data_IF_922907276508
#
_entry.id   IF_922907276508
#
_cell.length_a   1.000
_cell.length_b   1.000
_cell.length_c   1.000
_cell.angle_alpha   90.00
_cell.angle_beta   90.00
_cell.angle_gamma   90.00
#
_symmetry.space_group_name_H-M   'P 1'
#
loop_
_entity.id
_entity.type
_entity.pdbx_description
1 polymer ?
#
# COMPACT_ATOMS: atom_id res chain seq x y z
N UNK A 1 0.61 -8.67 -1.32
CA UNK A 1 -0.39 -8.66 -2.60
C UNK A 1 -1.88 -9.86 -2.88
N UNK A 2 -3.03 -8.95 -3.10
CA UNK A 2 -3.72 -10.44 -2.83
C UNK A 2 -3.58 -11.54 -4.51
N UNK A 3 -3.23 -10.87 -5.36
CA UNK A 3 -2.78 -12.27 -6.59
C UNK A 3 -1.15 -12.34 -6.65
N UNK A 4 -1.04 -13.18 -7.35
CA UNK A 4 0.31 -13.50 -7.80
C UNK A 4 0.79 -12.24 -9.01
N UNK A 5 2.46 -12.11 -9.03
CA UNK A 5 3.00 -11.14 -10.15
C UNK A 5 2.59 -11.80 -11.05
N UNK A 6 2.55 -13.35 -11.74
CA UNK A 6 2.20 -14.32 -13.12
C UNK A 6 0.66 -13.60 -13.05
N UNK A 7 -0.30 -13.14 -12.32
CA UNK A 7 -1.47 -13.21 -12.90
C UNK A 7 -1.65 -11.82 -13.58
N UNK A 8 -1.09 -10.92 -13.73
CA UNK A 8 -1.02 -9.29 -13.73
C UNK A 8 -1.17 -9.91 -15.65
N UNK A 9 -0.52 -10.68 -15.82
CA UNK A 9 -0.61 -10.86 -17.71
C UNK A 9 -2.12 -11.33 -18.54
N UNK A 10 -2.59 -11.88 -17.49
CA UNK A 10 -3.62 -12.09 -18.01
C UNK A 10 -5.37 -11.72 -17.27
N UNK A 11 -4.73 -10.16 -16.83
CA UNK A 11 -6.37 -9.39 -16.64
C UNK A 11 -6.30 -8.47 -17.63
N UNK A 12 -7.91 -8.36 -17.69
CA UNK A 12 -8.33 -7.52 -19.15
C UNK A 12 -8.16 -5.94 -18.70
N UNK A 13 -7.59 -5.03 -17.31
CA UNK A 13 -7.01 -4.36 -16.99
C UNK A 13 -6.83 -3.82 -16.01
N UNK A 14 -5.29 -3.42 -16.28
CA UNK A 14 -3.82 -3.01 -15.21
C UNK A 14 -4.18 -1.37 -14.70
N UNK A 15 -4.68 -1.29 -13.34
CA UNK A 15 -4.79 0.00 -13.15
C UNK A 15 -3.35 0.56 -12.01
N UNK A 16 -2.73 1.29 -12.83
CA UNK A 16 -1.57 1.56 -12.35
C UNK A 16 -1.53 2.59 -11.17
N UNK A 17 -1.63 2.77 -9.47
CA UNK A 17 -1.72 3.89 -9.36
C UNK A 17 -0.62 4.47 -8.34
N UNK A 18 0.45 5.70 -8.41
CA UNK A 18 1.75 6.08 -7.85
C UNK A 18 2.60 5.15 -8.05
N UNK A 19 3.04 4.02 -9.18
CA UNK A 19 3.52 3.42 -9.27
C UNK A 19 4.22 3.27 -10.31
N UNK A 20 5.76 3.04 -9.98
CA UNK A 20 6.70 3.31 -11.85
C UNK A 20 7.46 1.79 -11.57
N UNK A 21 6.71 0.52 -11.84
CA UNK A 21 7.22 -0.72 -12.66
C UNK A 21 8.32 -0.84 -13.34
N UNK A 22 8.38 0.41 -14.43
CA UNK A 22 9.52 0.23 -15.57
C UNK A 22 10.99 0.04 -14.63
N UNK A 23 10.81 1.25 -13.65
CA UNK A 23 12.77 1.23 -12.87
C UNK A 23 12.12 0.66 -11.76
N UNK A 24 11.30 0.90 -10.81
CA UNK A 24 11.06 -0.28 -9.82
C UNK A 24 11.12 -1.39 -9.57
N UNK A 25 10.89 -2.34 -10.55
CA UNK A 25 10.46 -3.77 -10.72
C UNK A 25 10.43 -4.04 -11.73
N UNK A 26 11.64 -4.18 -12.43
CA UNK A 26 11.73 -4.28 -14.17
C UNK A 26 10.77 -5.67 -14.85
N UNK A 27 11.10 -6.79 -13.73
CA UNK A 27 10.52 -7.93 -14.01
C UNK A 27 8.67 -7.81 -14.14
N UNK A 28 8.27 -7.18 -13.15
CA UNK A 28 6.72 -6.87 -13.02
C UNK A 28 6.78 -5.83 -14.56
N UNK A 29 7.21 -4.76 -14.98
CA UNK A 29 7.12 -4.13 -15.72
C UNK A 29 6.94 -5.15 -17.13
N UNK A 30 7.66 -6.21 -17.38
CA UNK A 30 7.33 -7.47 -18.55
C UNK A 30 5.99 -7.69 -18.27
N UNK A 31 5.49 -8.11 -17.19
CA UNK A 31 3.87 -8.72 -17.06
C UNK A 31 3.19 -7.32 -17.38
N UNK A 32 3.33 -6.21 -16.90
CA UNK A 32 2.32 -5.19 -17.14
C UNK A 32 2.51 -5.04 -18.75
N UNK A 33 3.84 -5.10 -19.38
CA UNK A 33 3.86 -5.00 -20.97
C UNK A 33 3.13 -6.37 -21.40
N UNK A 34 3.15 -7.74 -21.00
CA UNK A 34 2.53 -8.97 -21.35
C UNK A 34 0.66 -8.60 -21.39
N UNK A 35 0.51 -7.89 -20.56
CA UNK A 35 -0.74 -7.73 -20.15
C UNK A 35 -1.27 -6.88 -21.30
N UNK A 36 -0.89 -5.96 -21.72
CA UNK A 36 -1.09 -5.27 -22.54
C UNK A 36 -0.98 -6.18 -24.37
N UNK A 37 -0.02 -6.36 -24.13
CA UNK A 37 -0.13 -7.42 -25.81
C UNK A 37 -0.75 -8.83 -25.43
N UNK A 38 -1.37 -9.05 -24.64
CA UNK A 38 -2.70 -9.84 -24.64
C UNK A 38 -4.01 -9.76 -24.90
N UNK A 39 -4.13 -7.78 -25.21
CA UNK A 39 -5.30 -7.25 -24.64
C UNK A 39 -5.77 -5.99 -23.84
N UNK A 40 -5.20 -6.35 -22.76
CA UNK A 40 -5.24 -5.75 -21.39
C UNK A 40 -5.27 -3.90 -21.74
N UNK A 41 -6.40 -3.14 -21.24
CA UNK A 41 -6.24 -1.89 -21.07
C UNK A 41 -5.01 -1.64 -19.95
N UNK A 42 -4.43 -0.42 -20.08
CA UNK A 42 -3.86 0.02 -18.96
C UNK A 42 -4.35 1.34 -18.53
N UNK A 43 -4.62 1.89 -17.19
CA UNK A 43 -4.47 3.06 -16.68
C UNK A 43 -3.02 3.65 -15.47
N UNK A 44 -2.52 4.91 -16.17
CA UNK A 44 -1.89 5.15 -15.01
C UNK A 44 -1.88 6.49 -14.42
N UNK A 45 -2.22 6.25 -12.98
CA UNK A 45 -2.22 7.34 -12.51
C UNK A 45 -0.60 7.51 -11.38
N UNK A 46 -0.33 8.56 -12.22
CA UNK A 46 0.79 9.42 -11.93
C UNK A 46 1.09 10.55 -12.13
N UNK A 47 1.84 11.72 -11.42
CA UNK A 47 1.81 13.43 -11.56
C UNK A 47 2.70 13.13 -13.13
N UNK A 48 3.84 12.24 -13.33
CA UNK A 48 5.00 12.59 -13.98
C UNK A 48 4.26 11.16 -15.24
N UNK A 49 4.99 11.86 -16.13
CA UNK A 49 5.00 10.87 -17.74
C UNK A 49 6.45 9.93 -17.37
N UNK A 50 5.78 8.73 -16.78
CA UNK A 50 6.51 7.60 -16.55
C UNK A 50 6.79 6.59 -17.76
N UNK A 51 7.51 5.71 -18.06
CA UNK A 51 7.80 4.98 -19.34
C UNK A 51 6.44 4.30 -19.41
N UNK A 52 5.64 3.81 -18.49
CA UNK A 52 4.48 3.02 -18.05
C UNK A 52 3.06 3.90 -19.10
N UNK A 53 3.14 5.03 -18.71
CA UNK A 53 2.43 6.01 -19.27
C UNK A 53 2.24 6.17 -20.78
N UNK A 54 3.43 6.07 -21.71
CA UNK A 54 3.72 5.65 -22.92
C UNK A 54 2.58 4.25 -22.91
N UNK A 55 2.56 3.39 -22.64
CA UNK A 55 1.94 2.20 -23.13
C UNK A 55 0.12 2.60 -22.72
N UNK A 56 -0.04 3.29 -21.74
CA UNK A 56 -1.20 3.68 -21.37
C UNK A 56 -2.21 4.21 -21.90
N UNK A 57 -3.57 3.16 -22.00
CA UNK A 57 -5.05 3.65 -22.59
C UNK A 57 -5.14 5.07 -22.21
N UNK A 58 -4.74 5.11 -20.19
CA UNK A 58 -5.53 6.66 -19.96
C UNK A 58 -3.84 6.71 -19.21
N UNK A 59 -3.23 8.11 -19.05
CA UNK A 59 -2.73 8.58 -18.12
C UNK A 59 -3.22 9.70 -17.64
N UNK A 60 -3.69 9.61 -16.41
CA UNK A 60 -4.31 10.31 -15.50
C UNK A 60 -2.95 11.12 -14.69
N UNK A 61 -3.10 12.40 -15.18
CA UNK A 61 -1.93 13.30 -14.29
C UNK A 61 -2.43 14.30 -13.65
N UNK A 62 -2.68 13.25 -12.87
CA UNK A 62 -3.42 14.35 -11.22
C UNK A 62 -2.00 14.82 -10.46
N UNK A 63 -2.34 15.84 -9.81
CA UNK A 63 -1.54 16.66 -9.30
C UNK A 63 -1.19 16.39 -7.88
N UNK A 64 0.29 16.58 -7.39
CA UNK A 64 0.75 15.94 -6.27
C UNK A 64 -0.22 16.23 -5.26
N UNK A 65 -0.32 14.97 -4.22
CA UNK A 65 -1.08 14.71 -3.29
C UNK A 65 -2.27 14.40 -3.03
N UNK A 66 -3.17 14.60 -4.59
CA UNK A 66 -4.55 15.04 -4.70
C UNK A 66 -5.27 13.28 -4.72
N UNK A 67 -4.50 12.22 -4.18
CA UNK A 67 -4.85 10.91 -4.27
C UNK A 67 -6.64 10.85 -4.09
N UNK A 68 -6.65 10.89 -3.10
CA UNK A 68 -8.09 10.64 -1.94
C UNK A 68 -9.10 11.34 -2.88
N UNK A 69 -8.87 12.62 -3.30
CA UNK A 69 -9.77 13.54 -3.78
C UNK A 69 -10.32 12.43 -5.40
N UNK A 70 -9.49 12.08 -5.90
CA UNK A 70 -9.50 11.37 -7.23
C UNK A 70 -10.09 10.36 -6.95
N UNK A 71 -9.81 9.23 -5.75
CA UNK A 71 -10.47 8.28 -6.04
C UNK A 71 -11.49 8.31 -5.37
N UNK A 72 -12.16 9.27 -4.66
CA UNK A 72 -13.75 9.16 -3.92
C UNK A 72 -14.27 9.74 -5.17
N UNK A 73 -13.96 10.54 -6.29
CA UNK A 73 -14.73 11.06 -7.67
C UNK A 73 -14.69 9.92 -8.42
N UNK A 74 -13.78 8.93 -8.27
CA UNK A 74 -14.05 7.36 -9.28
C UNK A 74 -14.95 6.51 -8.79
N UNK A 75 -14.60 6.81 -7.16
CA UNK A 75 -15.82 5.85 -6.58
C UNK A 75 -17.57 6.68 -6.71
N UNK A 76 -17.38 7.94 -6.64
CA UNK A 76 -18.86 8.60 -7.32
C UNK A 76 -19.24 8.02 -7.97
N UNK A 77 -18.45 8.13 -9.17
CA UNK A 77 -19.23 7.62 -10.74
C UNK A 77 -19.44 6.75 -10.68
N UNK A 78 -18.60 5.08 -10.23
CA UNK A 78 -18.97 3.81 -10.60
C UNK A 78 -20.65 3.64 -9.64
N UNK A 79 -20.98 4.55 -8.26
CA UNK A 79 -22.08 4.32 -8.07
C UNK A 79 -22.97 5.21 -8.08
N UNK A 80 -22.54 6.72 -9.09
CA UNK A 80 -24.12 6.91 -9.33
C UNK A 80 -24.27 6.60 -10.93
N UNK A 81 -22.81 6.03 -11.38
CA UNK A 81 -23.72 5.30 -12.59
C UNK A 81 -23.95 3.72 -12.63
N UNK A 82 -24.43 3.00 -11.26
CA UNK A 82 -25.00 1.84 -11.06
C UNK A 82 -23.73 0.80 -11.75
N UNK A 83 -22.59 1.14 -11.80
CA UNK A 83 -21.25 0.26 -12.21
C UNK A 83 -20.70 -0.61 -11.31
N UNK A 84 -21.24 -0.82 -10.29
CA UNK A 84 -20.53 -1.47 -8.94
C UNK A 84 -21.07 -3.16 -9.25
N UNK A 85 -20.39 -3.73 -8.74
CA UNK A 85 -20.96 -5.57 -8.49
C UNK A 85 -21.99 -5.59 -7.43
N UNK A 86 -23.11 -5.20 -6.88
CA UNK A 86 -24.17 -5.66 -6.06
C UNK A 86 -24.12 -6.30 -5.67
N UNK A 87 -24.04 -7.82 -6.51
CA UNK A 87 -24.00 -9.12 -5.66
C UNK A 87 -22.46 -8.80 -4.97
N UNK A 88 -21.50 -8.86 -5.63
CA UNK A 88 -19.99 -8.70 -4.38
C UNK A 88 -20.44 -7.98 -3.09
N UNK A 89 -20.59 -6.50 -3.11
CA UNK A 89 -20.78 -5.83 -2.37
C UNK A 89 -21.81 -6.71 -1.29
N UNK A 90 -22.91 -6.20 -1.64
CA UNK A 90 -24.14 -7.15 -0.78
C UNK A 90 -23.47 -8.67 0.13
N UNK A 91 -22.61 -9.26 -0.70
CA UNK A 91 -22.16 -10.84 -0.07
C UNK A 91 -20.61 -10.76 0.93
N UNK A 92 -20.10 -9.71 0.45
CA UNK A 92 -18.72 -9.84 0.81
C UNK A 92 -18.16 -8.83 0.88
N UNK A 93 -19.05 -7.58 1.68
CA UNK A 93 -18.30 -6.30 2.12
C UNK A 93 -19.31 -5.94 3.45
N UNK A 94 -18.97 -4.98 4.05
CA UNK A 94 -19.75 -3.96 5.04
C UNK A 94 -19.10 -2.67 4.86
N UNK A 95 -20.05 -1.71 5.59
CA UNK A 95 -19.43 -0.27 5.35
C UNK A 95 -20.06 0.60 4.02
N UNK A 96 -21.02 -0.41 3.20
CA UNK A 96 -21.42 0.46 1.29
C UNK A 96 -21.92 1.74 1.54
N UNK A 97 -22.87 1.68 2.35
CA UNK A 97 -23.82 2.68 2.62
C UNK A 97 -22.75 3.90 3.46
N UNK A 98 -21.97 3.87 4.69
CA UNK A 98 -21.32 5.24 5.06
C UNK A 98 -20.07 5.92 4.01
N UNK A 99 -19.58 4.59 3.24
CA UNK A 99 -18.51 5.23 1.62
C UNK A 99 -19.48 5.63 1.12
N UNK A 100 -20.75 5.25 0.62
CA UNK A 100 -21.41 5.82 -0.81
C UNK A 100 -21.96 7.41 -0.17
N UNK A 101 -22.27 7.69 1.06
CA UNK A 101 -21.89 9.12 1.59
C UNK A 101 -21.12 9.78 1.53
N UNK A 102 -20.34 9.31 1.59
CA UNK A 102 -19.10 9.76 1.81
C UNK A 102 -18.10 10.50 0.04
N UNK A 103 -18.41 9.52 -0.82
CA UNK A 103 -18.50 9.53 -2.07
C UNK A 103 -19.57 10.45 -2.73
N UNK A 104 -20.58 10.66 -2.15
CA UNK A 104 -21.85 11.25 -2.84
C UNK A 104 -21.17 12.86 -2.98
N UNK A 105 -20.50 13.54 -2.25
CA UNK A 105 -19.89 14.81 -2.55
C UNK A 105 -19.04 15.29 -3.23
N UNK A 106 -17.81 13.93 -3.63
CA UNK A 106 -16.68 14.03 -4.37
C UNK A 106 -17.44 13.98 -6.14
N UNK A 107 -18.20 14.64 -6.39
CA UNK A 107 -18.55 14.66 -7.64
C UNK A 107 -17.33 15.02 -8.80
N UNK A 108 -16.92 14.37 -10.06
CA UNK A 108 -16.11 15.00 -10.73
C UNK A 108 -15.42 16.18 -11.12
N UNK A 109 -16.55 16.83 -11.08
CA UNK A 109 -16.71 18.66 -11.16
C UNK A 109 -16.00 19.19 -10.05
N UNK A 110 -16.30 18.68 -8.79
CA UNK A 110 -16.18 19.16 -7.35
C UNK A 110 -14.75 19.30 -7.25
N UNK A 111 -13.83 18.30 -8.11
CA UNK A 111 -12.64 17.69 -7.90
C UNK A 111 -11.60 18.08 -8.67
N UNK A 112 -11.67 18.55 -10.31
CA UNK A 112 -11.04 19.28 -11.08
C UNK A 112 -10.24 20.08 -10.56
N UNK A 113 -10.00 20.91 -9.64
CA UNK A 113 -9.06 22.07 -9.30
C UNK A 113 -8.14 21.15 -9.00
N UNK A 114 -8.51 20.70 -7.79
CA UNK A 114 -7.95 19.94 -6.50
C UNK A 114 -6.97 18.78 -7.29
N UNK A 115 -7.34 17.93 -8.05
CA UNK A 115 -6.69 17.26 -9.26
C UNK A 115 -6.27 17.44 -9.85
N UNK A 116 -6.71 18.78 -10.55
CA UNK A 116 -5.55 18.75 -12.04
C UNK A 116 -6.18 18.17 -13.11
N UNK A 117 -7.47 17.28 -12.79
CA UNK A 117 -7.89 16.08 -13.88
C UNK A 117 -9.38 16.75 -14.07
N UNK A 118 -9.57 16.75 -15.38
CA UNK A 118 -10.93 16.97 -15.97
C UNK A 118 -12.10 16.10 -15.46
N UNK A 119 -13.24 16.07 -15.45
CA UNK A 119 -14.40 16.01 -14.81
C UNK A 119 -14.61 14.17 -15.97
N UNK A 120 -14.40 15.00 -16.92
CA UNK A 120 -14.73 13.75 -18.13
C UNK A 120 -13.55 12.91 -18.15
N UNK A 121 -12.21 12.78 -17.94
CA UNK A 121 -11.22 12.01 -17.72
C UNK A 121 -11.38 10.93 -16.64
N UNK A 122 -11.87 11.82 -15.57
CA UNK A 122 -12.31 10.97 -14.27
C UNK A 122 -13.59 10.11 -14.46
N UNK A 123 -14.53 10.45 -15.16
CA UNK A 123 -15.41 9.42 -15.79
C UNK A 123 -14.87 8.32 -16.57
N UNK A 124 -14.32 8.48 -17.49
CA UNK A 124 -13.54 7.90 -18.54
C UNK A 124 -13.10 6.77 -17.52
N UNK A 125 -11.90 7.14 -16.95
CA UNK A 125 -11.17 6.33 -16.30
C UNK A 125 -12.08 5.55 -15.05
N UNK A 126 -13.01 5.70 -14.66
CA UNK A 126 -14.16 4.91 -13.65
C UNK A 126 -14.98 4.04 -14.62
N UNK A 127 -15.15 5.03 -15.35
CA UNK A 127 -16.04 3.44 -16.48
C UNK A 127 -14.99 2.39 -16.66
N UNK A 128 -14.07 2.96 -17.82
CA UNK A 128 -13.12 1.36 -18.01
C UNK A 128 -12.55 0.65 -16.98
N UNK A 129 -12.37 1.14 -15.78
CA UNK A 129 -12.13 0.26 -14.34
C UNK A 129 -13.19 -0.92 -14.27
N UNK A 130 -14.23 0.01 -13.88
CA UNK A 130 -15.83 -1.11 -13.47
C UNK A 130 -16.07 -1.64 -14.64
N UNK A 131 -15.95 -1.37 -16.13
CA UNK A 131 -16.32 -2.69 -17.08
C UNK A 131 -15.25 -3.49 -17.43
N UNK A 132 -14.24 -3.36 -16.47
CA UNK A 132 -13.18 -4.59 -16.96
C UNK A 132 -13.67 -5.99 -16.58
N UNK A 133 -13.69 -7.17 -17.04
CA UNK A 133 -14.52 -8.68 -16.05
C UNK A 133 -13.41 -8.77 -15.31
N UNK A 134 -11.88 -8.86 -15.94
CA UNK A 134 -10.76 -8.17 -14.37
C UNK A 134 -9.87 -6.98 -14.32
N UNK A 135 -9.79 -6.76 -13.37
CA UNK A 135 -8.66 -5.39 -13.08
C UNK A 135 -8.12 -5.70 -12.02
N UNK A 136 -6.59 -5.77 -12.31
CA UNK A 136 -5.71 -5.37 -11.16
C UNK A 136 -5.00 -4.07 -10.65
N UNK A 137 -5.23 -4.11 -9.34
CA UNK A 137 -4.67 -2.60 -9.02
C UNK A 137 -3.06 -2.40 -8.69
N UNK A 138 -2.30 -2.23 -9.15
CA UNK A 138 -0.65 -1.74 -8.48
C UNK A 138 -0.14 -0.66 -8.41
N UNK A 139 0.42 -1.00 -6.95
CA UNK A 139 0.58 0.59 -6.20
C UNK A 139 1.71 0.32 -5.63
N UNK A 140 2.49 1.63 -5.16
CA UNK A 140 3.57 1.75 -4.64
C UNK A 140 3.83 2.86 -3.40
N UNK A 141 4.99 3.63 -3.85
CA UNK A 141 5.33 4.59 -2.67
C UNK A 141 4.61 6.10 -2.96
N UNK A 142 3.92 6.14 -4.17
CA UNK A 142 3.11 7.46 -4.77
C UNK A 142 2.09 7.65 -3.76
N UNK A 143 2.13 6.25 -3.47
CA UNK A 143 0.40 6.02 -2.05
C UNK A 143 0.94 6.52 -0.88
N UNK A 144 1.75 5.42 -0.27
CA UNK A 144 2.46 5.33 1.30
C UNK A 144 2.87 5.85 1.23
N UNK A 145 4.00 7.01 0.85
CA UNK A 145 4.29 7.95 1.44
C UNK A 145 3.83 9.10 1.63
N UNK A 146 2.45 9.45 1.35
CA UNK A 146 1.68 11.17 1.17
C UNK A 146 1.26 10.60 3.28
N UNK A 147 0.74 11.87 2.96
CA UNK A 147 0.46 11.71 4.83
C UNK A 147 -1.00 10.90 4.89
N UNK A 148 -1.65 11.45 4.34
CA UNK A 148 -3.23 10.12 3.71
C UNK A 148 -2.92 8.73 3.17
N UNK A 149 -1.62 8.26 3.17
CA UNK A 149 -1.19 6.87 3.01
C UNK A 149 -1.95 6.04 2.85
N UNK A 150 -2.61 5.64 4.26
CA UNK A 150 -3.14 4.31 4.68
C UNK A 150 -5.00 4.46 4.12
N UNK A 151 -5.42 5.83 4.25
CA UNK A 151 -6.60 6.71 3.58
C UNK A 151 -6.57 5.87 1.85
N UNK A 152 -5.55 6.40 1.76
CA UNK A 152 -5.14 6.12 -0.27
C UNK A 152 -5.62 4.50 -0.11
N UNK A 153 -4.51 3.88 0.28
CA UNK A 153 -4.68 2.15 0.39
C UNK A 153 -6.28 2.00 0.55
N UNK A 154 -6.72 2.47 1.59
CA UNK A 154 -8.06 1.63 1.74
C UNK A 154 -9.00 2.52 0.90
N UNK A 155 -9.35 3.41 0.05
CA UNK A 155 -10.10 3.99 -0.79
C UNK A 155 -9.74 3.11 -2.08
N UNK A 156 -8.30 2.78 -2.47
CA UNK A 156 -8.06 2.01 -3.53
C UNK A 156 -8.64 0.48 -3.23
N UNK A 157 -8.61 0.30 -2.38
CA UNK A 157 -8.69 -1.54 -1.91
C UNK A 157 -11.02 -1.26 -1.98
N UNK A 158 -11.42 0.07 -1.59
CA UNK A 158 -12.88 -0.14 -1.50
C UNK A 158 -12.95 -0.20 -3.27
N UNK A 159 -12.38 0.83 -4.32
CA UNK A 159 -12.79 0.28 -5.83
C UNK A 159 -12.80 -0.75 -6.30
N UNK A 160 -11.58 -2.00 -5.73
CA UNK A 160 -11.28 -2.86 -6.05
C UNK A 160 -12.99 -3.62 -5.34
N UNK A 161 -13.22 -3.66 -3.84
CA UNK A 161 -14.49 -4.32 -3.54
C UNK A 161 -15.95 -3.68 -4.23
N UNK A 162 -15.71 -2.40 -4.44
CA UNK A 162 -17.28 -1.85 -5.26
C UNK A 162 -17.12 -2.56 -6.95
N UNK A 163 -15.82 -3.22 -7.70
CA UNK A 163 -16.09 -3.78 -8.55
C UNK A 163 -15.79 -4.93 -8.89
N UNK A 164 -15.75 -5.88 -7.39
CA UNK A 164 -16.09 -7.39 -7.18
C UNK A 164 -14.77 -7.51 -7.83
N UNK A 165 -13.12 -6.90 -7.98
CA UNK A 165 -12.21 -7.36 -7.95
C UNK A 165 -11.28 -7.76 -7.15
N UNK A 166 -11.97 -9.23 -6.34
CA UNK A 166 -11.60 -9.30 -5.34
C UNK A 166 -11.47 -11.22 -5.11
N UNK A 167 -10.68 -12.03 -4.95
CA UNK A 167 -11.17 -13.27 -4.44
C UNK A 167 -11.64 -14.32 -5.72
N UNK A 168 -10.90 -13.91 -6.88
CA UNK A 168 -10.60 -14.36 -8.20
C UNK A 168 -9.44 -14.39 -8.80
N UNK A 169 -8.94 -15.55 -9.76
CA UNK A 169 -7.45 -14.89 -10.59
C UNK A 169 -7.40 -13.39 -11.39
N UNK A 170 -6.70 -12.96 -11.51
CA UNK A 170 -5.96 -11.84 -12.52
C UNK A 170 -6.90 -10.38 -12.04
N UNK A 171 -7.16 -10.31 -10.50
CA UNK A 171 -7.48 -8.85 -10.14
C UNK A 171 -7.05 -8.42 -8.82
N UNK A 172 -7.10 -7.79 -7.93
CA UNK A 172 -6.94 -7.68 -6.85
C UNK A 172 -6.35 -6.56 -6.56
N UNK A 173 -5.58 -6.68 -4.91
CA UNK A 173 -4.99 -5.32 -5.04
C UNK A 173 -3.44 -5.53 -4.17
N UNK A 174 -2.79 -5.18 -5.22
CA UNK A 174 -1.10 -5.48 -5.25
C UNK A 174 -0.23 -4.13 -5.06
N UNK A 175 -0.16 -3.94 -3.71
CA UNK A 175 1.04 -3.77 -3.07
C UNK A 175 2.55 -4.36 -3.50
N UNK A 176 3.06 -3.48 -5.19
CA UNK A 176 4.45 -4.13 -5.34
C UNK A 176 5.46 -3.74 -4.23
N UNK A 177 6.22 -4.56 -3.21
CA UNK A 177 6.75 -4.52 -2.12
C UNK A 177 8.42 -3.75 -2.81
N UNK A 178 9.03 -3.24 -2.67
CA UNK A 178 10.78 -3.10 -3.00
C UNK A 178 12.02 -3.65 -2.93
N UNK A 179 11.69 -4.14 -1.69
CA UNK A 179 13.17 -4.63 -0.95
C UNK A 179 12.76 -6.01 -1.72
N UNK A 180 13.60 -6.96 -1.50
CA UNK A 180 13.68 -8.49 -2.23
C UNK A 180 13.18 -9.15 -0.81
N UNK A 181 12.87 -8.91 0.26
CA UNK A 181 12.67 -9.30 1.52
C UNK A 181 12.04 -8.61 2.67
N UNK A 182 11.47 -7.89 2.50
CA UNK A 182 10.56 -6.77 3.13
C UNK A 182 9.14 -7.51 3.55
N UNK A 183 8.67 -8.48 2.44
CA UNK A 183 7.41 -9.53 2.40
C UNK A 183 7.91 -10.78 3.64
N UNK A 184 8.89 -11.71 3.26
CA UNK A 184 9.87 -12.42 4.05
C UNK A 184 10.15 -11.75 5.66
N UNK A 185 10.93 -10.88 5.71
CA UNK A 185 10.66 -10.07 6.98
C UNK A 185 9.63 -9.94 8.22
N UNK A 186 8.47 -9.50 7.17
CA UNK A 186 7.00 -8.97 8.27
C UNK A 186 6.87 -10.74 8.11
N UNK A 187 6.89 -11.63 7.48
CA UNK A 187 6.52 -12.85 7.54
C UNK A 187 6.88 -13.35 8.55
N UNK A 188 8.47 -13.26 9.25
CA UNK A 188 8.91 -13.80 10.15
C UNK A 188 9.01 -13.10 11.37
N UNK A 189 7.77 -12.13 11.21
CA UNK A 189 7.60 -11.37 12.53
C UNK A 189 8.59 -10.47 12.87
N UNK A 190 9.65 -9.44 11.91
CA UNK A 190 10.13 -8.75 12.32
C UNK A 190 9.34 -7.32 12.17
N UNK A 191 8.04 -7.04 12.91
CA UNK A 191 7.08 -6.11 13.37
C UNK A 191 7.09 -6.31 14.91
N UNK A 192 6.82 -4.96 15.41
CA UNK A 192 7.16 -5.01 17.14
C UNK A 192 5.30 -5.61 17.18
N UNK A 193 4.76 -6.05 16.72
CA UNK A 193 3.13 -6.22 17.14
C UNK A 193 2.92 -7.81 16.96
N UNK A 194 3.92 -8.27 15.92
CA UNK A 194 3.24 -9.65 15.40
C UNK A 194 4.57 -10.94 15.52
N UNK A 195 4.83 -11.95 15.50
CA UNK A 195 5.56 -13.27 15.97
C UNK A 195 5.36 -13.82 13.87
N UNK A 196 6.10 -14.60 13.67
CA UNK A 196 5.62 -14.86 12.52
C UNK A 196 4.43 -15.58 12.04
N UNK A 197 4.64 -15.64 10.69
CA UNK A 197 2.79 -16.21 9.97
C UNK A 197 1.90 -14.75 10.44
N UNK A 198 2.22 -13.48 10.89
CA UNK A 198 1.63 -12.34 11.09
C UNK A 198 0.44 -12.94 12.44
N UNK A 199 1.28 -13.28 13.16
CA UNK A 199 0.33 -13.79 14.76
C UNK A 199 0.84 -13.11 15.46
N UNK A 200 -0.19 -12.15 16.00
CA UNK A 200 -0.58 -10.99 16.70
C UNK A 200 -0.60 -11.05 17.75
N UNK A 201 0.41 -10.44 18.81
CA UNK A 201 1.06 -10.71 20.18
C UNK A 201 0.05 -10.83 20.83
N UNK A 202 -0.97 -10.27 20.88
CA UNK A 202 -2.28 -9.85 21.67
C UNK A 202 -3.51 -10.84 21.65
N UNK A 203 -3.50 -12.10 20.78
CA UNK A 203 -4.46 -13.18 20.66
C UNK A 203 -4.40 -14.27 21.46
N UNK A 204 -5.09 -14.83 22.49
CA UNK A 204 -4.63 -15.70 23.00
C UNK A 204 -4.58 -16.82 22.83
N UNK A 205 -5.05 -17.14 21.39
CA UNK A 205 -4.68 -18.18 20.76
C UNK A 205 -2.77 -18.59 20.46
N UNK A 206 -2.53 -17.79 20.38
CA UNK A 206 -1.22 -17.12 19.92
C UNK A 206 -0.45 -17.21 21.00
N UNK A 207 -0.64 -16.95 21.97
CA UNK A 207 -0.01 -16.82 23.47
C UNK A 207 -0.09 -18.77 23.89
N UNK A 208 -0.87 -19.88 23.28
CA UNK A 208 -0.92 -20.74 23.57
C UNK A 208 -0.25 -21.65 22.44
N UNK A 209 -0.56 -21.09 20.96
CA UNK A 209 0.33 -21.98 20.25
C UNK A 209 1.17 -21.77 19.66
N UNK A 210 2.09 -20.21 19.73
CA UNK A 210 3.30 -19.77 19.54
C UNK A 210 4.44 -21.53 20.49
N UNK A 211 5.48 -21.29 19.60
CA UNK A 211 6.50 -22.27 20.33
C UNK A 211 6.33 -21.88 21.90
N UNK A 212 6.02 -22.74 22.66
CA UNK A 212 5.70 -22.50 24.24
C UNK A 212 6.99 -22.07 24.60
N UNK A 213 6.85 -21.45 25.68
CA UNK A 213 8.53 -21.36 26.10
C UNK A 213 9.35 -22.39 26.59
N UNK A 214 9.02 -23.29 26.13
CA UNK A 214 9.68 -24.84 26.00
C UNK A 214 10.50 -24.68 24.43
N UNK A 215 10.10 -24.15 23.42
CA UNK A 215 10.84 -24.02 22.16
C UNK A 215 11.97 -23.28 21.80
N UNK A 216 11.63 -21.92 22.22
CA UNK A 216 12.93 -21.27 22.83
C UNK A 216 13.23 -21.68 23.92
N UNK A 217 13.50 -22.00 24.65
CA UNK A 217 14.30 -22.55 26.07
C UNK A 217 14.26 -21.56 26.90
N UNK A 218 13.70 -20.09 26.65
CA UNK A 218 13.81 -18.85 27.47
C UNK A 218 13.03 -18.79 28.78
N UNK A 219 13.87 -18.60 30.29
CA UNK A 219 13.71 -18.64 31.10
C UNK A 219 12.95 -16.99 31.48
N UNK A 220 12.88 -16.41 30.32
CA UNK A 220 12.10 -15.05 30.09
C UNK A 220 10.77 -15.20 29.78
N UNK A 221 9.27 -14.40 30.26
CA UNK A 221 8.40 -14.25 29.66
C UNK A 221 8.11 -13.51 28.54
N UNK A 222 7.27 -13.91 27.36
CA UNK A 222 7.50 -13.30 25.83
C UNK A 222 6.59 -12.34 26.60
N UNK A 223 6.79 -11.00 25.64
CA UNK A 223 5.53 -9.67 25.72
C UNK A 223 4.39 -10.32 25.35
N UNK A 224 3.42 -9.83 25.98
CA UNK A 224 2.10 -9.75 25.11
C UNK A 224 2.02 -8.41 24.65
N UNK A 225 2.62 -7.36 24.79
CA UNK A 225 2.16 -6.09 24.17
C UNK A 225 2.93 -5.71 23.07
N UNK A 226 2.66 -4.74 21.99
CA UNK A 226 3.68 -4.30 21.12
C UNK A 226 4.82 -3.21 21.25
N UNK A 227 5.74 -3.51 21.12
CA UNK A 227 6.74 -2.43 21.53
C UNK A 227 7.34 -1.44 20.25
N UNK A 228 8.01 -0.92 20.84
CA UNK A 228 8.30 0.47 19.91
C UNK A 228 9.01 -0.04 18.36
N UNK A 229 8.50 1.15 17.17
CA UNK A 229 8.88 1.15 16.06
C UNK A 229 10.31 1.89 15.96
N UNK A 230 10.64 1.57 14.62
CA UNK A 230 11.99 2.09 14.44
C UNK A 230 11.99 3.72 14.29
N UNK A 231 10.70 3.94 13.89
CA UNK A 231 10.29 5.78 13.69
C UNK A 231 9.91 6.56 15.52
N UNK A 232 9.51 5.38 16.16
CA UNK A 232 9.39 5.76 18.08
C UNK A 232 10.25 5.84 18.48
N UNK A 233 11.23 4.51 18.00
CA UNK A 233 12.28 3.97 18.90
C UNK A 233 13.31 5.74 19.45
N UNK A 234 12.78 6.21 18.40
CA UNK A 234 14.05 7.49 18.38
C UNK A 234 13.71 8.74 19.56
N UNK A 235 12.33 8.64 19.74
CA UNK A 235 11.66 9.07 20.77
C UNK A 235 11.84 8.35 22.04
N UNK A 236 11.91 7.07 21.91
CA UNK A 236 12.09 6.34 23.17
C UNK A 236 13.84 6.52 23.80
N UNK A 237 14.30 6.99 22.97
CA UNK A 237 16.15 6.85 23.34
C UNK A 237 15.92 8.58 23.96
N UNK A 238 15.20 9.23 23.71
CA UNK A 238 15.66 10.58 24.48
C UNK A 238 14.91 10.05 26.21
N UNK A 239 13.90 9.17 25.94
CA UNK A 239 13.19 8.54 27.58
C UNK A 239 14.00 7.85 28.59
N UNK A 240 15.46 7.59 27.87
CA UNK A 240 16.38 6.90 29.11
C UNK A 240 16.51 5.50 28.22
N UNK A 241 15.56 4.93 27.20
CA UNK A 241 16.07 3.28 26.61
C UNK A 241 17.45 3.21 26.10
N UNK A 242 18.55 2.92 26.77
CA UNK A 242 19.79 2.99 26.54
C UNK A 242 20.35 2.22 24.95
N UNK A 243 19.37 0.98 24.66
CA UNK A 243 20.35 0.39 23.57
C UNK A 243 19.67 0.14 22.53
N UNK A 244 19.89 0.10 20.91
CA UNK A 244 19.36 -0.27 19.57
C UNK A 244 20.35 -0.91 18.62
N UNK A 245 19.78 -2.53 18.21
CA UNK A 245 20.91 -2.73 17.38
C UNK A 245 20.42 -2.79 15.72
N UNK A 246 20.86 -2.04 14.70
CA UNK A 246 20.11 -1.43 13.58
C UNK A 246 21.46 -1.98 12.94
N UNK A 247 20.82 -2.49 11.23
CA UNK A 247 20.91 -2.66 9.84
C UNK A 247 21.27 -0.95 9.26
N UNK A 248 22.58 -0.83 8.92
CA UNK A 248 22.92 0.43 8.21
C UNK A 248 21.99 1.74 8.14
N UNK A 249 22.22 2.88 9.28
CA UNK A 249 21.68 4.10 8.87
C UNK A 249 21.65 5.06 8.29
N UNK A 250 23.15 4.73 7.34
CA UNK A 250 24.09 6.04 7.04
C UNK A 250 23.30 6.12 5.45
N UNK A 251 22.45 6.90 5.15
CA UNK A 251 21.65 8.17 4.06
C UNK A 251 20.25 7.38 4.18
N UNK A 252 20.03 8.97 3.61
CA UNK A 252 18.60 9.83 4.19
C UNK A 252 17.43 9.35 4.64
N UNK A 253 17.12 9.03 6.27
CA UNK A 253 15.83 9.34 6.14
C UNK A 253 15.54 11.17 6.33
N UNK A 254 13.74 11.17 6.30
CA UNK A 254 13.83 12.12 6.37
C UNK A 254 14.13 13.00 7.53
N UNK A 255 14.83 14.10 7.01
CA UNK A 255 15.70 15.08 8.41
C UNK A 255 16.65 14.63 9.08
N UNK A 256 17.30 14.29 7.69
CA UNK A 256 18.89 13.80 7.52
C UNK A 256 20.15 14.55 8.74
N UNK A 257 19.68 15.76 9.06
CA UNK A 257 20.38 16.77 9.90
C UNK A 257 20.29 15.95 11.19
N UNK A 258 18.78 15.54 11.86
CA UNK A 258 18.66 15.53 12.76
C UNK A 258 18.92 13.66 13.18
N UNK A 259 19.16 13.10 12.22
CA UNK A 259 19.62 11.71 12.30
C UNK A 259 21.28 11.98 12.13
N UNK A 260 21.85 12.16 11.93
CA UNK A 260 23.58 12.15 12.06
C UNK A 260 23.37 13.09 13.71
N UNK A 261 23.19 13.97 13.97
CA UNK A 261 23.27 14.47 15.33
C UNK A 261 23.36 13.63 16.50
N UNK A 262 22.34 12.10 16.01
CA UNK A 262 21.58 11.84 17.01
C UNK A 262 23.10 10.18 17.15
N UNK A 263 23.19 10.18 16.40
CA UNK A 263 24.20 8.91 15.58
C UNK A 263 25.60 9.46 16.31
N UNK A 264 25.77 10.63 16.30
CA UNK A 264 27.11 11.00 16.68
C UNK A 264 27.17 10.92 18.49
N UNK A 265 26.16 11.34 19.22
CA UNK A 265 26.16 10.54 20.81
C UNK A 265 26.28 9.40 20.92
N UNK A 266 26.04 8.75 20.15
CA UNK A 266 25.67 6.92 20.02
C UNK A 266 27.28 5.83 20.45
N UNK A 267 28.53 6.95 19.54
CA UNK A 267 29.78 6.98 19.12
C UNK A 267 30.26 7.18 20.46
N UNK A 268 29.76 7.97 21.02
CA UNK A 268 30.21 8.53 22.56
C UNK A 268 30.17 8.26 23.67
N UNK A 269 29.02 6.93 23.66
CA UNK A 269 28.50 5.85 24.89
C UNK A 269 28.77 4.63 24.51
N UNK A 270 29.39 4.37 23.18
CA UNK A 270 30.13 2.89 22.97
C UNK A 270 31.30 2.94 23.39
N UNK A 271 32.00 4.20 23.33
CA UNK A 271 33.77 4.31 23.86
C UNK A 271 33.52 4.15 25.63
N UNK A 272 32.41 4.30 26.10
CA UNK A 272 32.60 4.47 28.00
C UNK A 272 31.52 3.21 28.29
N UNK A 273 31.46 2.32 27.89
CA UNK A 273 31.15 0.65 27.97
C UNK A 273 31.84 -0.65 28.01
N UNK A 274 33.19 -0.14 27.74
CA UNK A 274 34.52 -1.00 27.63
C UNK A 274 35.73 -0.46 28.07
N UNK A 275 35.47 -0.22 29.30
CA UNK A 275 36.81 -0.05 30.49
C UNK A 275 36.88 -0.45 31.86
#
# INVERSE_FOLDING_TARGET
MSNAITEIDNTDLVFIFGYNPADSHPIVANHVINAKRNGAKIIVCDPRKIETARIADMHIALKNGSNIALLNAIGHVIIEEDLYDKSFVASRSEGFEEYRKIVEGYTPESVEEITGVSAQEIRACARMYASAKSAAILWGMGVTQFYQGVETVRSLTSLAILTGNLGKPNVGVNPVRGQNNVQGACDMGALPDTYPAISTSSSRRTAKNSPKPGAWKACLRIPAIASANCRTARRTVKCGRRTLWVRIRCRPTPNSRRSAKRSTIWNWLSSRTFS
#
